data_IF_106837749729
#
_entry.id   IF_106837749729
#
_cell.length_a   1.000
_cell.length_b   1.000
_cell.length_c   1.000
_cell.angle_alpha   90.00
_cell.angle_beta   90.00
_cell.angle_gamma   90.00
#
_symmetry.space_group_name_H-M   'P 1'
#
loop_
_entity.id
_entity.type
_entity.pdbx_description
1 polymer ?
#
# COMPACT_ATOMS: atom_id res chain seq x y z
N UNK A 1 -41.80 57.60 -33.05
CA UNK A 1 -41.85 57.22 -31.31
C UNK A 1 -40.00 57.50 -30.80
N UNK A 2 -40.15 58.06 -30.00
CA UNK A 2 -38.43 58.24 -29.65
C UNK A 2 -38.73 57.17 -28.09
N UNK A 3 -37.66 56.38 -28.45
CA UNK A 3 -37.06 55.43 -27.03
C UNK A 3 -36.28 55.93 -26.30
N UNK A 4 -36.44 56.79 -25.54
CA UNK A 4 -35.27 57.15 -24.62
C UNK A 4 -34.83 55.90 -23.78
N UNK A 5 -33.10 56.20 -24.46
CA UNK A 5 -32.05 55.25 -23.49
C UNK A 5 -31.81 55.69 -21.93
N UNK A 6 -32.85 55.09 -21.04
CA UNK A 6 -32.47 55.27 -19.28
C UNK A 6 -31.00 55.00 -19.40
N UNK A 7 -30.36 55.87 -18.66
CA UNK A 7 -28.79 55.55 -18.28
C UNK A 7 -29.04 54.91 -17.01
N UNK A 8 -28.51 53.40 -17.23
CA UNK A 8 -28.89 52.59 -15.93
C UNK A 8 -27.22 53.00 -14.68
N UNK A 9 -27.59 53.77 -14.40
CA UNK A 9 -26.82 54.09 -12.42
C UNK A 9 -25.96 52.57 -12.26
N UNK A 10 -24.84 52.90 -11.52
CA UNK A 10 -24.02 51.42 -11.56
C UNK A 10 -25.04 50.65 -10.55
N UNK A 11 -24.98 49.23 -10.79
CA UNK A 11 -25.10 48.50 -9.65
C UNK A 11 -23.85 47.97 -9.06
N UNK A 12 -24.20 48.41 -8.05
CA UNK A 12 -23.00 48.20 -7.36
C UNK A 12 -22.02 46.62 -7.00
N UNK A 13 -21.08 46.33 -7.66
CA UNK A 13 -20.72 44.51 -7.54
C UNK A 13 -20.28 44.29 -6.21
N UNK A 14 -21.52 44.15 -5.44
CA UNK A 14 -21.36 43.26 -4.39
C UNK A 14 -21.50 41.75 -4.60
N UNK A 15 -21.16 41.11 -5.40
CA UNK A 15 -21.59 39.71 -5.57
C UNK A 15 -20.20 38.92 -6.01
N UNK A 16 -20.47 37.67 -6.53
CA UNK A 16 -19.42 36.60 -7.06
C UNK A 16 -18.69 36.97 -8.02
N UNK A 17 -18.72 37.86 -8.59
CA UNK A 17 -18.14 38.68 -10.05
C UNK A 17 -17.11 39.75 -9.52
N UNK A 18 -16.88 39.96 -7.83
CA UNK A 18 -15.57 40.18 -7.23
C UNK A 18 -14.98 39.67 -7.24
N UNK A 19 -15.29 37.98 -6.46
CA UNK A 19 -14.16 37.20 -6.39
C UNK A 19 -13.38 36.35 -7.47
N UNK A 20 -14.37 36.83 -8.73
CA UNK A 20 -13.91 36.05 -9.62
C UNK A 20 -13.19 37.27 -10.86
N UNK A 21 -13.04 38.64 -10.11
CA UNK A 21 -12.06 39.25 -10.42
C UNK A 21 -10.49 39.63 -10.87
N UNK A 22 -9.80 39.74 -11.59
CA UNK A 22 -8.55 39.39 -12.08
C UNK A 22 -8.44 37.97 -12.11
N UNK A 23 -8.60 37.17 -12.86
CA UNK A 23 -8.27 35.99 -13.10
C UNK A 23 -6.70 36.31 -14.11
N UNK A 24 -6.20 35.04 -14.10
CA UNK A 24 -4.55 34.86 -14.48
C UNK A 24 -5.45 34.81 -16.52
N UNK A 25 -4.66 36.11 -16.78
CA UNK A 25 -4.99 36.52 -18.53
C UNK A 25 -3.95 35.99 -19.15
N UNK A 26 -3.55 34.79 -20.16
CA UNK A 26 -2.36 34.19 -21.19
C UNK A 26 -2.99 34.81 -22.39
N UNK A 27 -4.05 35.92 -22.77
CA UNK A 27 -3.85 36.57 -23.97
C UNK A 27 -4.50 35.91 -25.15
N UNK A 28 -5.37 35.36 -25.25
CA UNK A 28 -5.96 34.50 -25.80
C UNK A 28 -7.54 34.27 -26.27
N UNK A 29 -8.71 35.41 -25.37
CA UNK A 29 -9.67 34.61 -25.75
C UNK A 29 -10.45 36.12 -25.81
N UNK A 30 -9.81 37.30 -26.07
CA UNK A 30 -10.34 38.69 -26.52
C UNK A 30 -11.22 39.13 -27.36
N UNK A 31 -11.14 37.92 -28.19
CA UNK A 31 -12.37 38.05 -29.91
C UNK A 31 -13.40 36.70 -29.21
N UNK A 32 -14.43 37.35 -29.91
CA UNK A 32 -15.32 36.13 -30.30
C UNK A 32 -15.02 35.52 -31.98
N UNK A 33 -14.52 34.88 -32.24
CA UNK A 33 -14.16 34.60 -33.55
C UNK A 33 -14.14 32.96 -33.32
N UNK A 34 -15.80 32.70 -33.85
CA UNK A 34 -16.22 31.52 -34.19
C UNK A 34 -15.36 30.90 -34.98
N UNK A 35 -14.71 30.16 -34.77
CA UNK A 35 -13.27 29.35 -35.38
C UNK A 35 -14.24 28.76 -36.78
N UNK A 36 -13.79 29.20 -38.37
CA UNK A 36 -14.31 28.87 -39.23
C UNK A 36 -13.89 26.84 -39.75
N UNK A 37 -13.24 26.43 -38.76
CA UNK A 37 -12.52 25.10 -39.03
C UNK A 37 -14.02 24.51 -38.29
N UNK A 38 -15.42 24.03 -38.91
CA UNK A 38 -15.93 22.98 -38.42
C UNK A 38 -15.65 21.65 -38.32
N UNK A 39 -14.81 21.38 -39.45
CA UNK A 39 -13.94 20.27 -38.90
C UNK A 39 -12.72 19.64 -38.50
N UNK A 40 -13.30 19.92 -36.98
CA UNK A 40 -12.25 18.89 -36.19
C UNK A 40 -10.93 19.49 -35.56
N UNK A 41 -10.44 19.09 -34.84
CA UNK A 41 -8.78 18.90 -34.54
C UNK A 41 -8.34 18.23 -36.08
N UNK A 42 -7.81 18.83 -36.54
CA UNK A 42 -6.69 17.73 -38.08
C UNK A 42 -5.95 17.18 -37.22
N UNK A 43 -5.77 15.94 -38.78
CA UNK A 43 -4.48 14.90 -38.14
C UNK A 43 -3.26 15.46 -38.28
N UNK A 44 -2.33 15.63 -37.35
CA UNK A 44 -0.72 15.79 -38.06
C UNK A 44 -0.46 14.43 -38.41
N UNK A 45 0.16 14.83 -39.54
CA UNK A 45 0.96 13.89 -40.40
C UNK A 45 2.69 14.50 -40.68
N UNK A 46 3.78 13.58 -40.04
CA UNK A 46 5.35 13.71 -39.97
C UNK A 46 5.36 13.50 -41.54
N UNK A 47 6.19 14.84 -42.08
CA UNK A 47 6.85 14.62 -43.17
C UNK A 47 8.38 14.01 -42.96
N UNK A 48 8.94 13.87 -41.80
CA UNK A 48 10.27 14.00 -41.59
C UNK A 48 10.09 12.68 -40.07
N UNK A 49 11.04 11.76 -40.22
CA UNK A 49 11.33 11.29 -39.22
C UNK A 49 11.33 11.54 -38.27
N UNK A 50 10.30 10.77 -36.85
CA UNK A 50 10.01 11.25 -35.74
C UNK A 50 10.86 9.89 -35.07
N UNK A 51 11.85 8.89 -35.08
CA UNK A 51 12.61 8.76 -34.42
C UNK A 51 12.66 9.25 -33.64
N UNK A 52 12.95 8.50 -32.16
CA UNK A 52 13.73 9.35 -30.82
C UNK A 52 14.88 9.44 -30.73
N UNK A 53 16.28 10.09 -30.36
CA UNK A 53 17.36 10.10 -30.34
C UNK A 53 17.68 8.65 -30.07
N UNK A 54 18.78 8.10 -30.67
CA UNK A 54 19.20 6.84 -30.30
C UNK A 54 19.68 6.57 -29.21
N UNK A 55 20.21 7.84 -28.47
CA UNK A 55 20.67 7.84 -27.04
C UNK A 55 19.84 7.07 -26.00
N UNK A 56 18.18 7.67 -25.91
CA UNK A 56 17.57 7.91 -25.67
C UNK A 56 16.57 6.82 -24.94
N UNK A 57 16.51 5.86 -24.41
CA UNK A 57 15.97 4.71 -24.14
C UNK A 57 15.49 4.60 -23.15
N UNK A 58 13.89 4.53 -22.95
CA UNK A 58 12.91 4.02 -21.92
C UNK A 58 13.18 2.45 -21.52
N UNK A 59 13.77 2.30 -20.51
CA UNK A 59 14.32 0.86 -19.73
C UNK A 59 13.28 0.78 -18.68
N UNK A 60 12.61 -0.27 -18.79
CA UNK A 60 11.79 -0.99 -16.98
C UNK A 60 13.14 -1.90 -16.22
N UNK A 61 13.01 -0.80 -15.14
CA UNK A 61 14.29 -2.36 -14.03
C UNK A 61 13.32 -3.53 -13.89
N UNK A 62 13.61 -5.12 -14.15
CA UNK A 62 13.01 -5.68 -13.99
C UNK A 62 13.02 -6.34 -12.39
N UNK A 63 14.15 -5.81 -11.83
CA UNK A 63 14.24 -6.20 -10.12
C UNK A 63 12.99 -6.18 -9.61
N UNK A 64 11.72 -7.05 -9.07
CA UNK A 64 11.09 -6.80 -8.08
C UNK A 64 11.13 -6.07 -6.90
N UNK A 65 10.17 -4.95 -6.58
CA UNK A 65 10.47 -3.81 -5.84
C UNK A 65 10.56 -4.13 -4.47
N UNK A 66 10.51 -5.30 -4.22
CA UNK A 66 10.75 -5.66 -2.63
C UNK A 66 12.15 -6.06 -2.42
N UNK A 67 12.81 -6.95 -3.58
CA UNK A 67 14.40 -7.34 -3.88
C UNK A 67 14.84 -6.08 -3.57
N UNK A 68 14.13 -5.45 -4.68
CA UNK A 68 15.30 -4.12 -5.13
C UNK A 68 15.52 -3.35 -3.66
N UNK A 69 13.79 -2.85 -2.64
CA UNK A 69 14.06 -2.66 -1.21
C UNK A 69 14.47 -3.27 -0.07
N UNK A 70 15.37 -4.48 -0.32
CA UNK A 70 15.68 -4.78 0.49
C UNK A 70 17.26 -5.26 0.53
N UNK A 71 17.92 -5.34 -0.72
CA UNK A 71 18.91 -4.83 -1.71
C UNK A 71 19.56 -3.77 -1.27
N UNK A 72 18.89 -2.54 -0.89
CA UNK A 72 19.07 -0.98 -0.79
C UNK A 72 19.41 -0.95 0.93
N UNK A 73 18.09 -1.66 1.39
CA UNK A 73 18.02 -1.41 3.36
C UNK A 73 20.09 -2.66 3.76
N UNK A 74 20.26 -3.69 2.83
CA UNK A 74 21.63 -4.55 3.09
C UNK A 74 22.85 -3.34 2.90
N UNK A 75 22.73 -2.64 1.61
CA UNK A 75 23.77 -1.95 1.10
C UNK A 75 24.27 -0.72 2.27
N UNK A 76 23.12 -0.39 2.57
CA UNK A 76 22.99 0.82 3.57
C UNK A 76 23.33 0.62 5.31
N UNK A 77 23.34 -1.00 5.24
CA UNK A 77 23.74 -2.06 6.85
C UNK A 77 25.36 -2.42 6.34
N UNK A 78 25.74 -2.24 5.34
CA UNK A 78 27.26 -2.64 5.18
C UNK A 78 28.22 -1.11 5.37
N UNK A 79 27.30 0.09 4.43
CA UNK A 79 28.00 1.34 4.65
C UNK A 79 28.19 1.47 5.59
N UNK A 80 27.24 1.52 6.83
CA UNK A 80 27.08 2.35 8.21
C UNK A 80 28.00 1.50 8.85
N UNK A 81 29.10 0.16 9.09
CA UNK A 81 30.02 -0.87 9.75
C UNK A 81 31.47 0.05 9.78
N UNK A 82 31.41 1.65 9.38
CA UNK A 82 32.68 1.73 8.95
C UNK A 82 32.69 3.19 9.97
N UNK A 83 31.70 4.10 10.39
CA UNK A 83 31.73 4.55 11.87
C UNK A 83 30.96 4.44 12.87
N UNK A 84 31.19 3.99 13.72
CA UNK A 84 30.59 3.48 14.97
C UNK A 84 31.58 4.24 15.93
N UNK A 85 31.44 5.65 15.78
CA UNK A 85 30.95 6.26 16.80
C UNK A 85 30.18 7.85 17.25
N UNK A 86 29.07 7.48 17.62
CA UNK A 86 27.82 8.63 18.03
C UNK A 86 26.60 8.47 17.79
N UNK A 87 25.64 8.29 18.73
CA UNK A 87 24.99 8.88 19.25
C UNK A 87 23.53 7.52 18.59
N UNK A 88 23.39 7.32 19.61
CA UNK A 88 21.59 6.49 20.16
C UNK A 88 21.08 7.74 20.10
N UNK A 89 19.83 7.92 19.20
CA UNK A 89 18.59 8.37 19.46
C UNK A 89 17.00 8.14 18.77
N UNK A 90 16.69 6.86 19.31
CA UNK A 90 14.99 6.48 19.43
C UNK A 90 14.33 7.82 18.88
N UNK A 91 13.55 7.76 17.90
CA UNK A 91 13.05 8.56 17.23
C UNK A 91 11.36 8.06 16.64
N UNK A 92 10.42 6.89 17.29
CA UNK A 92 9.62 6.90 16.84
C UNK A 92 8.65 7.13 17.81
N UNK A 93 7.54 8.16 17.54
CA UNK A 93 6.27 8.08 17.95
C UNK A 93 6.36 9.29 19.12
N UNK A 94 5.63 10.45 18.38
CA UNK A 94 4.59 11.83 19.20
C UNK A 94 3.10 11.82 18.38
N UNK A 95 2.26 11.59 19.11
CA UNK A 95 0.69 11.81 19.00
C UNK A 95 0.32 11.54 17.58
N UNK A 96 -0.92 10.32 17.67
CA UNK A 96 -1.71 10.31 19.05
C UNK A 96 -2.15 8.91 19.07
N UNK A 97 -2.41 9.41 20.71
CA UNK A 97 -3.87 8.10 21.10
C UNK A 97 -4.06 9.04 22.52
N UNK A 98 -5.42 8.53 22.67
CA UNK A 98 -6.52 7.30 22.60
C UNK A 98 -7.96 7.43 23.05
N UNK A 99 -8.96 6.23 22.68
CA UNK A 99 -10.00 5.76 23.10
C UNK A 99 -10.93 6.49 23.67
N UNK A 100 -12.56 6.13 23.47
CA UNK A 100 -13.11 5.16 23.46
C UNK A 100 -14.60 5.30 23.08
N UNK A 101 -15.31 4.49 22.53
CA UNK A 101 -17.16 3.76 22.63
C UNK A 101 -16.80 2.52 22.52
N UNK A 102 -16.78 1.36 23.59
CA UNK A 102 -17.90 0.95 24.14
C UNK A 102 -18.83 0.15 23.82
N UNK A 103 -18.55 -1.28 23.57
CA UNK A 103 -19.83 -2.29 23.76
C UNK A 103 -21.61 -2.29 22.69
N UNK A 104 -21.77 -3.03 21.55
CA UNK A 104 -22.97 -3.16 21.73
C UNK A 104 -23.34 -4.43 21.23
N UNK A 105 -24.06 -5.33 21.53
CA UNK A 105 -24.27 -6.70 22.34
C UNK A 105 -25.34 -7.36 21.20
N UNK A 106 -25.07 -8.72 20.93
CA UNK A 106 -25.33 -9.72 20.12
C UNK A 106 -26.89 -9.51 19.31
N UNK A 107 -27.11 -10.40 18.30
CA UNK A 107 -27.94 -11.49 18.01
C UNK A 107 -27.65 -12.12 17.22
N UNK A 108 -27.75 -13.62 16.67
CA UNK A 108 -28.57 -14.54 16.09
C UNK A 108 -27.60 -15.18 14.70
N UNK A 109 -27.56 -15.95 13.90
CA UNK A 109 -27.84 -17.90 14.62
C UNK A 109 -27.06 -18.61 13.89
N UNK A 110 -27.20 -19.70 14.77
CA UNK A 110 -26.50 -20.81 15.05
C UNK A 110 -26.68 -21.47 13.70
N UNK A 111 -25.45 -22.58 12.87
CA UNK A 111 -25.91 -23.87 12.35
C UNK A 111 -24.51 -24.64 12.74
N UNK A 112 -24.82 -25.70 13.60
CA UNK A 112 -23.88 -26.92 13.30
C UNK A 112 -23.93 -27.93 12.00
N UNK A 113 -23.16 -28.73 11.85
CA UNK A 113 -23.08 -29.77 10.89
C UNK A 113 -21.32 -29.63 9.86
N UNK A 114 -21.08 -30.53 10.03
CA UNK A 114 -20.45 -31.83 9.81
C UNK A 114 -19.76 -32.24 10.73
N UNK A 115 -19.74 -33.65 11.50
CA UNK A 115 -18.88 -34.78 12.01
C UNK A 115 -18.56 -35.82 11.07
N UNK A 116 -17.41 -35.58 10.86
CA UNK A 116 -17.36 -37.27 9.79
C UNK A 116 -15.62 -37.73 10.73
N UNK A 117 -15.11 -38.11 11.75
CA UNK A 117 -15.30 -39.65 11.66
C UNK A 117 -14.02 -40.04 10.25
N UNK A 118 -12.76 -40.25 10.63
CA UNK A 118 -11.92 -40.87 10.44
C UNK A 118 -10.93 -41.57 11.52
N UNK A 119 -11.34 -42.49 11.99
CA UNK A 119 -11.08 -43.50 13.10
C UNK A 119 -9.42 -43.98 12.72
N UNK A 120 -8.43 -44.38 13.68
CA UNK A 120 -7.39 -45.23 13.69
C UNK A 120 -6.08 -44.64 13.31
N UNK A 121 -4.81 -44.72 14.32
CA UNK A 121 -4.48 -46.03 15.32
C UNK A 121 -3.59 -45.78 16.05
N UNK A 122 -2.85 -46.13 16.76
CA UNK A 122 -1.69 -46.15 17.25
C UNK A 122 -1.14 -44.53 18.27
N UNK A 123 -1.42 -44.65 19.26
CA UNK A 123 -0.46 -44.65 20.29
C UNK A 123 0.80 -44.75 19.98
N UNK A 124 2.13 -44.48 19.33
CA UNK A 124 3.19 -43.97 19.53
C UNK A 124 3.78 -43.20 20.20
N UNK A 125 4.34 -43.25 21.29
CA UNK A 125 5.63 -42.17 21.24
C UNK A 125 6.37 -42.46 20.62
N UNK A 126 6.61 -42.59 19.41
CA UNK A 126 7.68 -42.57 18.66
C UNK A 126 8.21 -41.11 18.72
N UNK A 127 9.62 -41.08 19.25
CA UNK A 127 10.67 -40.21 19.44
C UNK A 127 11.52 -39.61 18.27
N UNK A 128 10.42 -38.50 17.36
CA UNK A 128 10.41 -38.04 16.36
C UNK A 128 11.83 -37.62 16.33
N UNK A 129 12.70 -38.03 15.72
CA UNK A 129 14.19 -37.26 15.57
C UNK A 129 14.45 -36.26 15.00
N UNK A 130 15.56 -35.21 16.34
CA UNK A 130 15.54 -33.97 15.94
C UNK A 130 15.52 -33.80 14.16
N UNK A 131 16.43 -34.35 13.49
CA UNK A 131 16.25 -33.80 12.01
C UNK A 131 15.28 -33.78 11.33
N UNK A 132 14.30 -34.19 11.99
CA UNK A 132 13.19 -34.56 11.21
C UNK A 132 12.16 -33.27 11.21
N UNK A 133 12.68 -32.54 12.82
CA UNK A 133 11.75 -31.46 12.98
C UNK A 133 12.25 -30.61 12.56
N UNK A 134 13.45 -30.19 11.82
CA UNK A 134 13.87 -29.04 11.31
C UNK A 134 13.48 -29.19 9.79
N UNK A 135 13.24 -30.52 9.06
CA UNK A 135 12.63 -30.61 7.62
C UNK A 135 11.34 -30.51 7.80
N UNK A 136 9.98 -30.10 8.55
CA UNK A 136 8.64 -29.64 9.07
C UNK A 136 8.61 -28.91 8.85
N UNK A 137 7.63 -28.10 8.23
CA UNK A 137 7.16 -26.74 7.95
C UNK A 137 6.69 -26.14 9.16
N UNK A 138 6.36 -24.66 9.58
CA UNK A 138 5.78 -23.93 10.69
C UNK A 138 4.59 -24.59 10.68
N UNK A 139 3.51 -24.87 9.72
CA UNK A 139 2.00 -25.27 10.02
C UNK A 139 2.44 -26.36 10.49
N UNK A 140 2.97 -27.64 9.97
CA UNK A 140 3.35 -28.80 10.97
C UNK A 140 3.67 -28.68 11.97
N UNK A 141 4.85 -27.82 12.50
CA UNK A 141 5.09 -27.73 14.24
C UNK A 141 4.12 -27.27 15.11
N UNK A 142 3.36 -26.05 14.61
CA UNK A 142 1.93 -25.32 15.08
C UNK A 142 1.05 -26.47 15.60
N UNK A 143 1.16 -27.29 14.44
CA UNK A 143 -0.28 -28.53 14.55
C UNK A 143 0.41 -29.73 15.70
N UNK A 144 1.69 -30.15 15.92
CA UNK A 144 2.17 -30.75 16.57
C UNK A 144 2.27 -30.00 18.13
N UNK A 145 2.62 -28.66 17.85
CA UNK A 145 2.31 -27.80 19.25
C UNK A 145 1.12 -27.70 20.08
N UNK A 146 0.07 -27.92 19.20
CA UNK A 146 -1.39 -27.95 19.26
C UNK A 146 -1.77 -28.95 19.72
N UNK A 147 -1.21 -29.90 19.27
CA UNK A 147 -1.99 -31.18 19.51
C UNK A 147 -0.93 -31.85 21.63
N UNK A 148 0.30 -31.20 21.41
CA UNK A 148 0.49 -31.27 22.65
C UNK A 148 0.25 -30.53 23.97
N UNK A 149 -0.55 -29.29 23.35
CA UNK A 149 -0.96 -28.06 24.25
C UNK A 149 -0.21 -26.96 24.81
N UNK A 150 1.11 -27.09 23.74
CA UNK A 150 2.24 -26.73 24.13
C UNK A 150 1.86 -24.88 22.89
N UNK A 151 2.38 -23.55 23.69
CA UNK A 151 2.14 -22.97 22.97
C UNK A 151 2.31 -22.73 21.64
N UNK A 152 1.63 -22.01 20.75
CA UNK A 152 2.08 -22.20 18.87
C UNK A 152 3.14 -21.13 18.73
N UNK A 153 3.24 -19.69 19.44
CA UNK A 153 3.74 -18.78 19.44
C UNK A 153 5.18 -18.86 19.62
N UNK A 154 5.57 -18.09 17.97
CA UNK A 154 7.09 -17.80 18.28
C UNK A 154 8.00 -17.86 16.37
N UNK A 155 8.98 -17.66 16.31
CA UNK A 155 10.13 -18.73 15.29
C UNK A 155 10.07 -19.96 15.37
N UNK A 156 10.28 -20.22 14.31
CA UNK A 156 10.65 -21.73 13.46
C UNK A 156 11.59 -22.23 14.41
N UNK A 157 12.39 -21.65 15.09
CA UNK A 157 13.67 -22.78 15.67
C UNK A 157 12.82 -22.38 17.50
N UNK A 158 12.21 -21.50 18.10
CA UNK A 158 11.91 -21.79 18.98
C UNK A 158 10.27 -22.78 18.83
N UNK A 159 9.66 -23.44 18.16
CA UNK A 159 8.48 -24.27 17.94
C UNK A 159 8.96 -25.71 18.04
N UNK A 160 10.80 -25.42 17.62
CA UNK A 160 11.08 -26.61 17.72
C UNK A 160 11.72 -26.89 19.18
N UNK A 161 12.52 -26.14 19.37
CA UNK A 161 12.80 -26.03 20.86
C UNK A 161 12.33 -26.44 21.79
N UNK A 162 10.84 -25.96 21.63
CA UNK A 162 9.86 -26.72 22.42
C UNK A 162 9.27 -27.96 22.38
N UNK A 163 9.42 -27.99 20.87
CA UNK A 163 8.83 -29.44 21.08
C UNK A 163 9.75 -30.42 21.36
N UNK A 164 11.44 -30.35 21.42
CA UNK A 164 12.35 -31.11 21.89
C UNK A 164 12.48 -31.02 23.03
N UNK A 165 12.44 -29.54 23.79
CA UNK A 165 12.14 -29.78 24.93
C UNK A 165 10.85 -30.84 26.21
N UNK A 166 9.73 -30.77 25.24
CA UNK A 166 8.69 -31.65 25.67
C UNK A 166 8.55 -32.91 25.30
N UNK A 167 9.86 -33.46 24.99
CA UNK A 167 9.90 -34.89 24.07
C UNK A 167 11.49 -35.35 24.90
N UNK A 168 12.03 -34.50 25.70
CA UNK A 168 13.12 -35.04 26.94
C UNK A 168 12.57 -35.57 28.20
#
# INVERSE_FOLDING_TARGET
>A
MNGGSSNSVGGSGDGASKLLANLPSRGLLSANVVSSNLGGMRVYICDHDTSPPEDQLIKTNQTNILIRSLMLKNQKSDTFKKDAKGSTANQVSRKRAADRALEGKAAGKRAMSSTQLGSNQERSQSSVPDKDLQSLTVEKLRALLKEKGLMQKGKKDELIARLRGANG
#
